data_IF_949187572888
#
_entry.id   IF_949187572888
#
_cell.length_a   1.000
_cell.length_b   1.000
_cell.length_c   1.000
_cell.angle_alpha   90.00
_cell.angle_beta   90.00
_cell.angle_gamma   90.00
#
_symmetry.space_group_name_H-M   'P 1'
#
loop_
_entity.id
_entity.type
_entity.pdbx_description
1 polymer ?
#
# COMPACT_ATOMS: atom_id res chain seq x y z
N UNK A 1 -3.44 11.24 -23.43
CA UNK A 1 -3.84 12.42 -22.43
C UNK A 1 -3.12 11.43 -20.94
N UNK A 2 -2.96 12.32 -20.11
CA UNK A 2 -1.62 11.66 -19.30
C UNK A 2 -2.16 12.04 -18.25
N UNK A 3 -3.49 12.46 -17.76
CA UNK A 3 -3.93 13.62 -16.96
C UNK A 3 -4.52 12.77 -15.31
N UNK A 4 -4.63 11.88 -15.84
CA UNK A 4 -5.34 10.78 -14.94
C UNK A 4 -4.48 10.27 -13.42
N UNK A 5 -3.17 10.07 -13.54
CA UNK A 5 -2.34 10.02 -12.02
C UNK A 5 -2.27 11.23 -11.28
N UNK A 6 -2.46 12.71 -12.04
CA UNK A 6 -2.16 13.91 -11.42
C UNK A 6 -3.85 14.38 -10.73
N UNK A 7 -4.59 13.98 -11.23
CA UNK A 7 -6.06 14.40 -10.98
C UNK A 7 -6.09 13.69 -9.61
N UNK A 8 -5.86 12.34 -9.89
CA UNK A 8 -6.37 11.27 -8.63
C UNK A 8 -5.28 11.65 -7.51
N UNK A 9 -4.20 12.47 -7.83
CA UNK A 9 -3.35 12.48 -6.81
C UNK A 9 -3.70 13.69 -5.70
N UNK A 10 -3.85 14.78 -6.91
CA UNK A 10 -4.35 16.17 -6.40
C UNK A 10 -5.82 15.70 -5.70
N UNK A 11 -6.69 15.38 -5.98
CA UNK A 11 -8.00 14.81 -5.04
C UNK A 11 -7.68 13.95 -3.95
N UNK A 12 -7.00 13.02 -4.07
CA UNK A 12 -6.46 12.16 -2.96
C UNK A 12 -6.11 13.29 -1.91
N UNK A 13 -4.64 14.54 -2.11
CA UNK A 13 -4.05 15.48 -1.59
C UNK A 13 -5.06 16.38 -0.49
N UNK A 14 -6.10 16.95 -1.65
CA UNK A 14 -6.82 18.12 -1.20
C UNK A 14 -7.86 17.73 -0.40
N UNK A 15 -8.28 16.99 -1.33
CA UNK A 15 -10.46 16.43 -0.54
C UNK A 15 -10.28 15.51 0.20
N UNK A 16 -9.01 14.11 0.30
CA UNK A 16 -9.03 12.94 1.10
C UNK A 16 -10.67 12.30 0.83
N UNK A 17 -11.18 11.66 -0.50
CA UNK A 17 -12.64 11.34 -0.40
C UNK A 17 -12.80 10.05 0.70
N UNK A 18 -14.04 10.07 0.89
CA UNK A 18 -14.40 8.32 1.85
C UNK A 18 -14.81 7.31 0.38
N UNK A 19 -15.22 8.06 -0.41
CA UNK A 19 -14.97 7.31 -1.91
C UNK A 19 -14.26 7.82 -2.81
N UNK A 20 -13.48 6.89 -3.92
CA UNK A 20 -12.87 7.65 -5.16
C UNK A 20 -13.16 6.31 -6.00
N UNK A 21 -13.94 6.51 -7.49
CA UNK A 21 -14.06 5.66 -7.91
C UNK A 21 -13.75 5.58 -9.39
N UNK A 22 -13.23 5.20 -10.26
CA UNK A 22 -13.13 5.30 -11.88
C UNK A 22 -14.03 4.46 -12.34
N UNK A 23 -15.20 5.41 -13.51
CA UNK A 23 -15.92 4.86 -14.01
C UNK A 23 -15.99 3.02 -14.57
N UNK A 24 -14.71 3.00 -14.84
CA UNK A 24 -14.42 2.08 -16.05
C UNK A 24 -14.39 0.21 -14.53
N UNK A 25 -14.29 0.76 -13.24
CA UNK A 25 -14.13 -0.40 -12.49
C UNK A 25 -15.19 -0.11 -11.75
N UNK A 26 -16.17 -0.16 -11.98
CA UNK A 26 -17.55 -0.18 -11.14
C UNK A 26 -18.69 -0.38 -12.27
N UNK A 27 -19.76 -1.49 -11.20
CA UNK A 27 -20.54 -2.13 -11.82
C UNK A 27 -21.62 -1.73 -10.99
N UNK A 28 -22.98 -1.83 -10.80
CA UNK A 28 -23.97 -2.00 -10.17
C UNK A 28 -24.19 -2.67 -8.63
N UNK A 29 -23.83 -3.94 -8.95
CA UNK A 29 -23.22 -4.31 -7.63
C UNK A 29 -21.91 -4.01 -6.78
N UNK A 30 -21.13 -3.53 -7.47
CA UNK A 30 -20.14 -2.98 -6.78
C UNK A 30 -20.09 -1.47 -6.39
N UNK A 31 -20.74 -1.20 -7.01
CA UNK A 31 -21.32 0.04 -6.14
C UNK A 31 -22.49 0.13 -5.62
N UNK A 32 -23.08 -0.43 -5.03
CA UNK A 32 -24.02 -0.95 -3.90
C UNK A 32 -23.02 -1.32 -2.93
N UNK A 33 -22.10 -2.00 -2.81
CA UNK A 33 -21.11 -2.44 -2.03
C UNK A 33 -20.36 -0.98 -1.32
N UNK A 34 -19.43 -0.67 -2.16
CA UNK A 34 -19.04 0.63 -2.02
C UNK A 34 -19.70 1.87 -1.26
N UNK A 35 -21.23 2.11 -1.83
CA UNK A 35 -22.47 2.73 -0.74
C UNK A 35 -22.19 2.36 0.31
N UNK A 36 -22.68 0.91 0.87
CA UNK A 36 -22.89 0.46 2.20
C UNK A 36 -21.76 0.74 2.98
N UNK A 37 -20.48 0.10 2.31
CA UNK A 37 -18.97 0.70 3.15
C UNK A 37 -18.82 1.66 3.50
N UNK A 38 -19.20 2.64 2.77
CA UNK A 38 -19.18 4.39 3.05
C UNK A 38 -19.89 4.54 3.95
N UNK A 39 -21.21 4.19 4.03
CA UNK A 39 -21.99 4.38 5.07
C UNK A 39 -21.95 3.38 6.34
N UNK A 40 -20.90 3.01 6.70
CA UNK A 40 -20.83 1.92 7.81
C UNK A 40 -19.01 3.03 7.92
N UNK A 41 -18.79 4.29 7.91
CA UNK A 41 -17.71 4.54 7.73
C UNK A 41 -16.19 4.18 7.17
N UNK A 42 -16.29 2.90 6.11
CA UNK A 42 -15.31 2.56 6.00
C UNK A 42 -14.93 3.90 4.24
N UNK A 43 -13.69 3.79 3.98
CA UNK A 43 -13.47 4.49 2.93
C UNK A 43 -13.20 2.94 1.84
N UNK A 44 -14.22 3.58 0.17
CA UNK A 44 -13.75 2.69 -0.96
C UNK A 44 -13.05 3.40 -1.92
N UNK A 45 -12.33 3.06 -2.39
CA UNK A 45 -11.14 2.93 -3.49
C UNK A 45 -11.51 2.13 -4.64
N UNK A 46 -11.66 2.69 -6.12
CA UNK A 46 -11.83 1.26 -6.96
C UNK A 46 -10.37 0.78 -7.01
N UNK A 47 -10.47 -0.27 -8.03
CA UNK A 47 -8.57 -0.83 -7.96
C UNK A 47 -7.70 0.07 -9.00
N UNK A 48 -8.14 0.78 -9.92
CA UNK A 48 -7.09 1.68 -10.65
C UNK A 48 -6.48 3.58 -9.47
N UNK A 49 -7.75 3.54 -8.97
CA UNK A 49 -7.44 4.66 -8.01
C UNK A 49 -6.29 3.94 -6.73
N UNK A 50 -6.57 2.41 -6.46
CA UNK A 50 -5.27 1.54 -5.01
C UNK A 50 -4.14 1.77 -5.94
N UNK A 51 -4.37 1.09 -7.12
CA UNK A 51 -3.00 0.85 -8.03
C UNK A 51 -2.31 2.48 -8.23
N UNK A 52 -2.87 3.20 -8.71
CA UNK A 52 -1.89 4.85 -8.58
C UNK A 52 -1.76 5.01 -7.22
N UNK A 53 -2.14 4.74 -6.27
CA UNK A 53 -1.67 5.20 -4.89
C UNK A 53 -0.89 4.40 -4.67
N UNK A 54 -0.71 3.61 -4.93
CA UNK A 54 0.21 2.49 -4.15
C UNK A 54 1.79 2.67 -4.90
N UNK A 55 1.36 3.00 -6.36
CA UNK A 55 2.58 3.42 -7.55
C UNK A 55 3.45 4.95 -6.84
N UNK A 56 2.39 5.38 -6.41
CA UNK A 56 2.99 6.48 -5.95
C UNK A 56 3.57 6.47 -4.67
N UNK A 57 3.12 5.65 -3.62
CA UNK A 57 3.64 5.85 -1.98
C UNK A 57 4.71 4.77 -2.52
N UNK A 58 5.09 3.48 -3.61
CA UNK A 58 6.54 3.27 -3.93
C UNK A 58 7.35 4.03 -4.33
N UNK A 59 7.18 4.80 -5.55
CA UNK A 59 7.97 6.35 -6.52
C UNK A 59 8.32 7.10 -4.76
N UNK A 60 7.81 7.79 -4.33
CA UNK A 60 8.13 7.93 -2.81
C UNK A 60 9.07 7.32 -1.87
N UNK A 61 8.79 6.39 -1.38
CA UNK A 61 9.82 5.77 -0.74
C UNK A 61 10.59 4.87 -1.11
N UNK A 62 10.81 5.42 -2.96
CA UNK A 62 12.00 4.21 -3.51
C UNK A 62 11.99 3.11 -3.75
N UNK A 63 10.74 2.38 -2.94
CA UNK A 63 10.87 0.71 -2.87
C UNK A 63 11.29 -0.20 -4.11
N UNK A 64 11.87 -0.93 -3.93
CA UNK A 64 11.90 -2.05 -5.50
C UNK A 64 10.75 -2.92 -4.91
N UNK A 65 11.01 -3.97 -6.03
CA UNK A 65 10.11 -5.35 -5.68
C UNK A 65 10.54 -5.82 -4.62
N UNK A 66 11.81 -6.26 -4.71
CA UNK A 66 11.85 -7.32 -3.46
C UNK A 66 11.57 -6.62 -1.92
N UNK A 67 11.32 -5.50 -1.74
CA UNK A 67 11.16 -4.42 -0.71
C UNK A 67 9.74 -4.62 -0.65
N UNK A 68 8.77 -4.47 -1.29
CA UNK A 68 7.35 -4.84 -1.62
C UNK A 68 7.29 -6.58 -1.12
N UNK A 69 8.00 -7.28 -1.82
CA UNK A 69 7.89 -8.41 -1.42
C UNK A 69 7.70 -9.02 0.11
N UNK A 70 8.81 -8.50 0.82
CA UNK A 70 8.87 -8.02 2.20
C UNK A 70 7.79 -7.76 2.72
N UNK A 71 7.48 -6.39 3.00
CA UNK A 71 6.05 -6.36 3.21
C UNK A 71 5.14 -6.89 2.86
N UNK A 72 5.02 -7.51 1.79
CA UNK A 72 3.83 -8.34 1.68
C UNK A 72 3.89 -9.75 2.75
N UNK A 73 5.59 -10.38 2.57
CA UNK A 73 5.34 -11.41 3.77
C UNK A 73 5.33 -10.80 4.92
N UNK A 74 6.01 -9.82 5.55
CA UNK A 74 5.36 -9.21 6.91
C UNK A 74 3.42 -9.29 7.24
N UNK A 75 2.90 -8.37 6.02
CA UNK A 75 1.53 -8.65 6.38
C UNK A 75 0.87 -9.79 6.34
N UNK A 76 1.61 -11.04 5.84
CA UNK A 76 1.30 -12.56 5.70
C UNK A 76 1.74 -13.25 7.37
N UNK A 77 2.24 -12.06 8.15
CA UNK A 77 3.17 -12.41 9.40
C UNK A 77 4.05 -13.80 8.98
N UNK A 78 4.13 -13.65 8.41
CA UNK A 78 5.85 -14.53 7.81
C UNK A 78 6.90 -13.95 8.70
N UNK A 79 7.65 -15.10 9.51
CA UNK A 79 9.33 -14.30 10.70
C UNK A 79 10.15 -14.91 9.43
N UNK A 80 11.01 -13.34 9.41
CA UNK A 80 11.95 -12.85 8.69
C UNK A 80 12.61 -13.83 8.18
N UNK A 81 13.09 -14.67 9.52
CA UNK A 81 13.60 -16.07 9.56
C UNK A 81 13.61 -17.31 8.20
N UNK A 82 12.14 -16.96 7.83
CA UNK A 82 11.45 -17.99 6.98
C UNK A 82 11.35 -17.48 5.63
N UNK A 83 11.76 -15.90 5.47
CA UNK A 83 11.06 -15.02 4.23
C UNK A 83 12.62 -15.49 3.27
N UNK A 84 13.64 -16.38 3.55
CA UNK A 84 14.98 -16.80 2.56
C UNK A 84 14.12 -17.49 1.90
N UNK A 85 12.92 -18.72 2.17
CA UNK A 85 12.52 -19.69 1.39
C UNK A 85 11.57 -18.82 0.38
N UNK A 86 11.25 -17.39 0.24
CA UNK A 86 10.35 -17.31 -0.70
C UNK A 86 11.41 -15.82 -1.23
N UNK A 87 12.50 -15.64 -0.64
CA UNK A 87 12.73 -14.73 -1.69
C UNK A 87 14.49 -15.46 -1.69
N UNK A 88 15.10 -15.29 -3.29
CA UNK A 88 16.27 -15.26 -3.46
C UNK A 88 17.47 -14.41 -2.70
N UNK A 89 17.53 -14.23 -1.28
CA UNK A 89 18.33 -13.74 -0.68
C UNK A 89 18.33 -13.87 0.87
N UNK A 90 20.09 -14.01 1.21
CA UNK A 90 20.25 -14.38 2.86
C UNK A 90 19.49 -13.94 3.69
N UNK A 91 19.51 -14.25 4.79
CA UNK A 91 18.40 -13.69 6.12
C UNK A 91 19.27 -12.26 6.30
N UNK A 92 20.49 -12.10 6.34
CA UNK A 92 21.29 -10.90 6.53
C UNK A 92 21.05 -10.29 5.89
N UNK A 93 20.76 -10.11 4.77
CA UNK A 93 20.34 -9.45 3.62
C UNK A 93 18.40 -8.90 3.46
N UNK A 94 17.72 -9.48 4.09
CA UNK A 94 16.74 -9.42 3.88
C UNK A 94 16.27 -8.70 5.65
N UNK A 95 17.23 -8.30 6.29
CA UNK A 95 17.03 -7.78 7.51
C UNK A 95 18.29 -6.82 7.54
N UNK A 96 19.09 -6.56 6.40
CA UNK A 96 19.21 -4.99 6.13
C UNK A 96 18.04 -4.54 4.90
N UNK A 97 17.55 -5.24 4.41
CA UNK A 97 16.03 -4.41 3.60
C UNK A 97 14.90 -4.00 4.51
N UNK A 98 14.94 -4.88 5.43
CA UNK A 98 13.71 -4.46 6.20
C UNK A 98 14.11 -3.41 7.48
N UNK A 99 15.44 -2.96 7.99
CA UNK A 99 15.80 -2.14 8.24
C UNK A 99 15.64 -0.84 7.66
N UNK A 100 16.08 -1.02 6.45
CA UNK A 100 15.75 0.23 5.54
C UNK A 100 14.19 0.83 4.88
N UNK A 101 13.47 -0.20 4.83
CA UNK A 101 11.75 0.00 4.78
C UNK A 101 11.64 0.70 6.21
N UNK A 102 12.03 -0.21 6.92
CA UNK A 102 11.58 0.57 8.61
C UNK A 102 11.70 2.12 8.79
N UNK A 103 13.14 2.51 8.00
CA UNK A 103 13.58 4.02 8.38
C UNK A 103 12.48 4.77 7.47
N UNK A 104 12.92 4.06 6.32
CA UNK A 104 11.80 5.26 5.16
C UNK A 104 10.27 5.46 5.36
N UNK A 105 9.37 3.90 6.65
CA UNK A 105 8.13 4.35 7.04
C UNK A 105 7.92 4.99 8.16
N UNK A 106 8.95 4.64 9.19
CA UNK A 106 9.00 5.32 10.24
C UNK A 106 9.80 6.07 11.30
N UNK A 107 10.95 6.26 10.26
CA UNK A 107 11.99 7.10 10.65
C UNK A 107 12.83 6.50 11.92
N UNK A 108 13.07 5.16 11.95
CA UNK A 108 13.75 4.26 12.55
C UNK A 108 13.00 3.42 13.43
N UNK A 109 11.61 3.79 14.10
CA UNK A 109 11.08 4.24 14.89
C UNK A 109 10.13 2.59 14.80
N UNK A 110 9.72 1.82 15.66
CA UNK A 110 9.09 0.63 15.88
C UNK A 110 9.55 -0.71 15.66
N UNK A 111 8.24 -1.94 15.31
CA UNK A 111 8.61 -2.90 15.33
C UNK A 111 7.88 -3.55 13.87
N UNK A 112 7.95 -4.90 13.32
CA UNK A 112 7.44 -5.43 12.29
C UNK A 112 5.93 -5.14 11.95
N UNK A 113 5.41 -5.17 13.69
CA UNK A 113 4.05 -4.97 12.80
C UNK A 113 3.64 -3.34 12.39
N UNK A 114 4.00 -2.52 13.55
CA UNK A 114 4.42 -1.06 13.16
C UNK A 114 4.73 -0.45 11.82
N UNK A 115 5.52 -1.22 11.03
CA UNK A 115 5.57 -1.56 9.05
C UNK A 115 4.60 -1.82 8.50
N UNK A 116 3.85 -2.54 9.65
CA UNK A 116 2.36 -3.00 8.31
C UNK A 116 1.24 -2.50 8.65
N UNK A 117 1.34 -1.77 9.74
CA UNK A 117 0.57 -0.82 10.33
C UNK A 117 0.48 0.35 9.68
N UNK A 118 1.62 0.88 9.01
CA UNK A 118 1.72 2.32 8.26
C UNK A 118 1.95 1.81 6.80
N UNK A 119 2.45 0.79 6.64
CA UNK A 119 1.78 0.36 4.93
C UNK A 119 1.04 0.38 4.39
N UNK A 120 -0.15 -0.11 5.51
CA UNK A 120 -1.54 -0.04 5.53
C UNK A 120 -2.52 1.83 5.37
N UNK A 121 -1.76 2.47 6.12
CA UNK A 121 -2.45 3.19 6.72
C UNK A 121 -2.37 4.29 5.29
N UNK A 122 -1.29 4.18 4.80
CA UNK A 122 -0.60 4.87 3.03
C UNK A 122 -0.97 4.16 2.14
N UNK A 123 -1.79 2.88 2.04
CA UNK A 123 -2.44 2.09 1.07
C UNK A 123 -1.40 1.65 0.47
N UNK A 124 0.02 1.18 0.92
CA UNK A 124 0.91 0.10 0.14
C UNK A 124 0.61 -0.95 -0.01
N UNK A 125 -0.10 -1.56 0.98
CA UNK A 125 -0.40 -2.93 1.20
C UNK A 125 -2.18 -2.86 1.49
#
# INVERSE_FOLDING_TARGET
MHSEPAIVTTALQEINPEGFILKNDINTASLIAAYQAIMMGATFYSSTINKVQKENAIKRLNLDAIDCHILTLLDKKIKTKDMSNHIDLSLSAIEKRKTNIKNRLLKDNGNNAAIVIHAKKIRLL
#
